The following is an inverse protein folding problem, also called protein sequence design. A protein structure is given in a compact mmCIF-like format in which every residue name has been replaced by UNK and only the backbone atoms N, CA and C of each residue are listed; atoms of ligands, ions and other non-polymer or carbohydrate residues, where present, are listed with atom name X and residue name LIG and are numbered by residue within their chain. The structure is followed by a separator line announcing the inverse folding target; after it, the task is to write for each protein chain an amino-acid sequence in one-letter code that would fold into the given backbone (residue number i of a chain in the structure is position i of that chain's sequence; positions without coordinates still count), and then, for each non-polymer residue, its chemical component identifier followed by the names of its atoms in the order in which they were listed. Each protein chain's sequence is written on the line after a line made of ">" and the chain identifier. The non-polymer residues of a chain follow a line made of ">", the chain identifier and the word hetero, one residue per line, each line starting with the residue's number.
data_IF_848809886294
#
_entry.id   IF_848809886294
#
_cell.length_a   1.000
_cell.length_b   1.000
_cell.length_c   1.000
_cell.angle_alpha   90.00
_cell.angle_beta   90.00
_cell.angle_gamma   90.00
#
_symmetry.space_group_name_H-M   'P 1'
#
loop_
_entity.id
_entity.type
_entity.pdbx_description
1 polymer ?
#
# COMPACT_ATOMS: atom_id res chain seq x y z
N UNK A 1 -51.62 -35.38 -3.16
CA UNK A 1 -51.31 -34.52 -1.70
C UNK A 1 -49.65 -34.66 -1.08
N UNK A 2 -49.66 -36.12 -0.89
CA UNK A 2 -48.49 -36.61 0.38
C UNK A 2 -47.41 -36.32 -0.77
N UNK A 3 -46.85 -36.97 -1.43
CA UNK A 3 -46.08 -36.19 -2.71
C UNK A 3 -45.64 -35.15 -3.08
N UNK A 4 -46.44 -34.28 -2.85
CA UNK A 4 -45.82 -32.59 -3.21
C UNK A 4 -45.42 -32.25 -1.90
N UNK A 5 -45.70 -32.59 -0.77
CA UNK A 5 -45.38 -32.25 1.20
C UNK A 5 -44.23 -32.49 0.79
N UNK A 6 -43.83 -34.06 0.31
CA UNK A 6 -42.60 -34.75 1.00
C UNK A 6 -41.37 -33.93 -0.34
N UNK A 7 -41.51 -33.64 -1.28
CA UNK A 7 -40.92 -33.03 -2.07
C UNK A 7 -40.19 -31.41 -1.87
N UNK A 8 -41.03 -30.62 -1.14
CA UNK A 8 -41.14 -29.57 -0.39
C UNK A 8 -39.87 -29.66 0.54
N UNK A 9 -40.26 -30.81 1.59
CA UNK A 9 -39.46 -30.50 3.18
C UNK A 9 -37.92 -31.02 2.72
N UNK A 10 -37.87 -32.25 1.55
CA UNK A 10 -36.41 -32.73 1.21
C UNK A 10 -35.92 -31.38 0.84
N UNK A 11 -36.35 -30.69 -0.20
CA UNK A 11 -35.91 -29.45 -1.03
C UNK A 11 -35.44 -28.24 0.37
N UNK A 12 -36.02 -27.99 1.00
CA UNK A 12 -35.88 -27.20 2.05
C UNK A 12 -35.22 -27.81 2.92
N UNK A 13 -34.59 -28.96 3.44
CA UNK A 13 -33.82 -29.48 4.26
C UNK A 13 -32.30 -29.49 3.51
N UNK A 14 -32.50 -30.03 2.07
CA UNK A 14 -30.89 -29.83 1.07
C UNK A 14 -30.54 -28.57 0.99
N UNK A 15 -31.68 -27.35 0.90
CA UNK A 15 -31.50 -25.53 0.91
C UNK A 15 -30.66 -25.39 2.51
N UNK A 16 -31.42 -26.01 3.25
CA UNK A 16 -30.74 -25.30 4.96
C UNK A 16 -29.61 -26.40 5.08
N UNK A 17 -29.34 -27.87 4.68
CA UNK A 17 -28.11 -28.35 4.70
C UNK A 17 -26.51 -27.70 4.02
N UNK A 18 -27.32 -27.12 3.07
CA UNK A 18 -26.33 -25.97 1.82
C UNK A 18 -26.12 -25.27 2.66
N UNK A 19 -26.54 -24.28 3.13
CA UNK A 19 -26.43 -22.79 3.85
C UNK A 19 -25.78 -23.29 5.39
N UNK A 20 -25.88 -24.49 5.60
CA UNK A 20 -25.17 -24.64 7.19
C UNK A 20 -23.87 -25.05 6.95
N UNK A 21 -23.32 -25.79 5.75
CA UNK A 21 -22.43 -26.04 5.27
C UNK A 21 -21.37 -25.05 4.37
N UNK A 22 -22.50 -23.82 4.03
CA UNK A 22 -21.58 -22.86 2.91
C UNK A 22 -20.51 -22.02 3.92
N UNK A 23 -19.03 -22.28 3.73
CA UNK A 23 -18.11 -21.33 4.49
C UNK A 23 -18.84 -19.62 4.82
N UNK A 24 -18.95 -19.10 5.85
CA UNK A 24 -19.08 -17.95 6.48
C UNK A 24 -18.16 -17.20 5.26
N UNK A 25 -19.18 -16.08 4.62
CA UNK A 25 -18.80 -14.64 4.03
C UNK A 25 -17.54 -13.87 5.18
N UNK A 26 -15.93 -14.35 5.31
CA UNK A 26 -15.67 -13.28 5.32
C UNK A 26 -14.90 -11.73 4.95
N UNK A 27 -15.72 -11.09 5.18
CA UNK A 27 -15.78 -9.75 4.49
C UNK A 27 -13.93 -9.58 4.99
N UNK A 28 -12.74 -9.05 4.43
CA UNK A 28 -11.54 -8.82 4.86
C UNK A 28 -12.37 -7.07 5.97
N UNK A 29 -11.51 -7.63 6.89
CA UNK A 29 -11.86 -5.67 7.47
C UNK A 29 -10.08 -5.18 7.65
N UNK A 30 -9.29 -5.82 7.06
CA UNK A 30 -8.21 -4.90 6.67
C UNK A 30 -7.39 -5.70 5.76
N UNK A 31 -6.21 -4.80 5.03
CA UNK A 31 -5.38 -5.48 3.60
C UNK A 31 -4.17 -5.22 4.33
N UNK A 32 -3.52 -5.98 4.28
CA UNK A 32 -2.18 -5.64 3.92
C UNK A 32 -1.36 -5.42 2.89
N UNK A 33 -0.52 -4.53 2.34
CA UNK A 33 0.15 -4.21 1.16
C UNK A 33 1.02 -3.16 1.07
N UNK A 34 1.55 -2.50 0.09
CA UNK A 34 2.47 -1.84 0.17
C UNK A 34 1.93 -1.07 -0.61
N UNK A 35 1.34 0.47 0.21
CA UNK A 35 0.80 1.98 -0.56
C UNK A 35 2.05 2.60 -1.01
N UNK A 36 1.47 3.26 -2.12
CA UNK A 36 2.42 4.10 -3.12
C UNK A 36 2.35 5.65 -3.10
N UNK A 37 3.51 6.55 -2.49
CA UNK A 37 3.11 7.93 -2.39
C UNK A 37 3.97 8.84 -3.04
N UNK A 38 3.58 9.90 -3.79
CA UNK A 38 4.39 11.07 -3.87
C UNK A 38 4.52 12.21 -2.89
N UNK A 39 5.43 12.86 -2.80
CA UNK A 39 5.09 14.87 -2.27
C UNK A 39 4.65 15.56 -3.73
N UNK A 40 3.69 16.38 -3.01
CA UNK A 40 2.69 17.00 -3.72
C UNK A 40 2.84 18.46 -2.56
N UNK A 41 3.49 19.46 -2.92
CA UNK A 41 2.88 20.74 -2.10
C UNK A 41 3.46 20.24 -0.87
N UNK A 42 4.70 19.84 -0.53
CA UNK A 42 5.15 19.50 0.45
C UNK A 42 4.85 18.69 1.69
N UNK A 43 3.69 17.89 0.72
CA UNK A 43 2.63 16.51 1.72
C UNK A 43 2.62 15.21 0.85
N UNK A 44 2.50 14.57 1.67
CA UNK A 44 2.18 12.99 0.92
C UNK A 44 0.93 12.92 0.47
N UNK A 45 1.08 12.57 -0.72
CA UNK A 45 -0.03 11.91 -1.66
C UNK A 45 -0.25 10.68 -1.80
N UNK A 46 -1.53 10.39 -2.20
CA UNK A 46 -1.67 8.66 -1.95
C UNK A 46 -1.34 8.35 -3.48
N UNK A 47 -0.63 8.29 -4.30
CA UNK A 47 -0.41 7.84 -5.73
C UNK A 47 -1.75 7.43 -6.43
N UNK A 48 -2.04 8.23 -7.22
CA UNK A 48 -3.54 7.02 -8.59
C UNK A 48 -3.01 6.85 -9.47
N UNK A 49 -1.47 6.40 -9.93
CA UNK A 49 -0.95 5.37 -10.67
C UNK A 49 0.21 5.20 -10.20
N UNK A 50 0.41 3.63 -10.98
CA UNK A 50 1.50 2.59 -10.02
C UNK A 50 2.91 3.59 -10.38
N UNK A 51 3.72 2.92 -9.60
CA UNK A 51 5.26 3.25 -9.89
C UNK A 51 5.92 3.47 -10.88
N UNK A 52 5.64 2.42 -11.86
CA UNK A 52 5.82 1.91 -13.08
C UNK A 52 5.86 3.07 -14.10
N UNK A 53 4.67 3.60 -13.84
CA UNK A 53 4.14 5.02 -14.82
C UNK A 53 4.47 6.07 -14.42
N UNK A 54 4.68 6.44 -12.75
CA UNK A 54 5.47 7.52 -12.69
C UNK A 54 6.48 8.45 -13.23
N UNK A 55 6.75 9.16 -13.18
CA UNK A 55 8.14 9.88 -13.91
C UNK A 55 8.29 11.26 -13.11
N UNK A 56 8.97 10.90 -11.94
CA UNK A 56 9.54 11.80 -10.80
C UNK A 56 9.96 12.53 -12.07
N UNK A 57 10.51 14.26 -11.25
CA UNK A 57 11.07 15.02 -11.82
C UNK A 57 12.49 15.40 -10.61
N UNK A 58 13.41 15.65 -11.27
CA UNK A 58 14.74 16.44 -10.54
C UNK A 58 14.08 16.68 -9.05
N UNK A 59 14.40 16.41 -8.04
CA UNK A 59 13.94 16.89 -6.59
C UNK A 59 12.41 16.29 -5.93
N UNK A 60 11.85 15.91 -6.68
CA UNK A 60 10.42 14.53 -5.91
C UNK A 60 11.31 13.89 -5.01
N UNK A 61 10.31 13.74 -4.19
CA UNK A 61 10.29 12.65 -3.22
C UNK A 61 9.20 11.17 -3.83
N UNK A 62 9.57 9.91 -3.46
CA UNK A 62 8.62 9.10 -3.82
C UNK A 62 8.92 8.29 -2.76
N UNK A 63 7.94 7.74 -2.14
CA UNK A 63 8.16 6.65 -0.86
C UNK A 63 6.69 5.31 -0.74
N UNK A 64 7.17 4.52 -0.49
CA UNK A 64 6.25 3.03 0.38
C UNK A 64 6.14 3.02 1.48
N UNK A 65 4.87 2.54 2.01
CA UNK A 65 4.71 1.91 3.13
C UNK A 65 4.29 0.99 3.40
N UNK A 66 4.60 -0.47 4.49
CA UNK A 66 3.93 -1.26 4.63
C UNK A 66 2.74 -0.99 5.58
N UNK A 67 1.42 -0.94 4.84
CA UNK A 67 -0.10 -0.58 5.93
C UNK A 67 -0.91 -2.30 6.39
N UNK A 68 -1.44 -2.04 6.85
CA UNK A 68 -2.46 -2.66 7.56
C UNK A 68 -3.66 -1.77 7.57
N UNK A 69 -4.45 -1.82 6.44
CA UNK A 69 -5.75 -0.42 6.00
C UNK A 69 -6.88 -1.15 5.83
N UNK A 70 -7.83 -0.55 6.17
CA UNK A 70 -9.46 -0.88 5.78
C UNK A 70 -9.58 -0.37 4.78
N UNK A 71 -8.78 1.39 4.04
CA UNK A 71 -8.80 1.68 3.16
C UNK A 71 -7.50 2.26 2.70
N UNK A 72 -7.54 2.34 1.40
CA UNK A 72 -6.12 2.76 0.77
C UNK A 72 -6.29 4.36 0.74
N UNK A 73 -4.79 4.69 0.67
CA UNK A 73 -4.21 5.98 1.23
C UNK A 73 -5.02 6.91 2.34
N UNK A 74 -5.31 6.34 3.54
CA UNK A 74 -5.59 7.10 4.39
C UNK A 74 -4.37 7.90 4.91
N UNK A 75 -4.29 8.65 5.69
CA UNK A 75 -3.65 9.37 5.78
C UNK A 75 -2.18 9.11 6.96
N UNK A 76 -2.71 8.40 7.50
CA UNK A 76 -1.77 7.12 8.57
C UNK A 76 -0.93 6.04 8.09
N UNK A 77 -1.18 5.99 6.49
CA UNK A 77 -0.74 4.98 6.02
C UNK A 77 0.13 5.78 5.02
N UNK A 78 0.45 6.81 4.99
CA UNK A 78 1.90 7.70 4.65
C UNK A 78 3.37 7.30 5.14
N UNK A 79 4.19 7.51 4.22
CA UNK A 79 5.58 7.08 5.17
C UNK A 79 6.17 8.60 6.34
N UNK A 80 7.00 7.58 6.98
CA UNK A 80 6.67 8.47 8.76
C UNK A 80 7.94 10.22 8.30
N UNK A 81 8.45 9.47 7.23
CA UNK A 81 9.37 10.39 6.58
C UNK A 81 8.74 11.51 6.48
N UNK A 82 9.16 13.57 7.21
CA UNK A 82 8.73 14.25 6.60
C UNK A 82 8.77 14.73 5.30
N UNK A 83 7.75 15.37 4.87
CA UNK A 83 7.63 15.40 3.07
C UNK A 83 7.84 16.55 2.51
N UNK A 84 8.13 17.57 3.92
CA UNK A 84 8.58 18.99 3.50
C UNK A 84 10.05 19.32 3.41
N UNK A 85 10.61 17.66 4.02
CA UNK A 85 12.31 18.02 4.56
C UNK A 85 13.29 17.01 4.01
N UNK A 86 12.10 15.91 3.20
CA UNK A 86 12.53 14.72 2.86
C UNK A 86 14.08 14.80 1.59
N UNK A 87 13.44 15.42 0.63
CA UNK A 87 14.83 15.80 -0.92
C UNK A 87 15.96 16.12 0.23
N UNK A 88 15.95 17.26 0.52
CA UNK A 88 17.16 17.65 1.27
C UNK A 88 17.85 16.79 2.33
N UNK A 89 16.93 16.09 3.22
CA UNK A 89 17.70 15.40 4.33
C UNK A 89 18.18 14.16 3.44
N UNK A 90 18.00 13.82 2.28
CA UNK A 90 18.38 12.20 1.67
C UNK A 90 19.07 12.62 0.51
N UNK A 91 19.20 13.60 -0.31
CA UNK A 91 19.50 14.02 -1.38
C UNK A 91 20.33 15.07 -1.57
N UNK A 92 20.37 16.03 -0.15
CA UNK A 92 20.34 17.50 -0.03
C UNK A 92 22.54 17.50 -0.37
N UNK A 93 23.18 15.98 0.06
CA UNK A 93 24.48 16.10 0.01
C UNK A 93 24.93 15.98 -1.72
N UNK A 94 23.94 15.57 -2.99
CA UNK A 94 24.43 15.71 -4.18
C UNK A 94 23.94 16.24 -4.77
N UNK A 95 25.54 16.64 -5.23
CA UNK A 95 25.51 17.73 -6.82
C UNK A 95 24.36 17.30 -7.67
N UNK A 96 23.56 18.51 -8.17
CA UNK A 96 23.21 18.02 -9.42
C UNK A 96 23.83 18.20 -10.41
N UNK A 97 23.08 17.09 -11.47
CA UNK A 97 24.23 16.80 -12.38
C UNK A 97 23.39 17.05 -14.03
N UNK A 98 23.97 17.34 -14.98
CA UNK A 98 22.85 17.85 -16.22
C UNK A 98 22.45 16.41 -16.69
N UNK A 99 21.47 16.05 -16.90
CA UNK A 99 21.02 15.05 -17.62
C UNK A 99 20.05 14.01 -16.63
N UNK A 100 20.65 14.12 -15.33
CA UNK A 100 20.37 13.62 -14.16
C UNK A 100 19.22 13.73 -13.13
N UNK A 101 18.30 13.25 -12.69
CA UNK A 101 17.19 13.24 -12.01
C UNK A 101 17.69 12.73 -10.98
N UNK A 102 17.60 13.21 -9.32
CA UNK A 102 17.74 12.58 -8.42
C UNK A 102 16.35 12.97 -7.78
N UNK A 103 15.97 11.43 -7.38
CA UNK A 103 14.94 11.37 -6.65
C UNK A 103 15.09 10.95 -5.07
N UNK A 104 14.23 10.95 -4.13
CA UNK A 104 14.55 11.09 -2.64
C UNK A 104 13.44 9.45 -2.41
N UNK A 105 14.42 8.47 -2.76
CA UNK A 105 13.29 7.49 -2.48
C UNK A 105 13.10 7.26 -0.49
N UNK A 106 12.17 6.90 -0.06
CA UNK A 106 11.68 6.66 1.21
C UNK A 106 10.87 5.18 1.57
N UNK A 107 11.47 4.49 1.85
CA UNK A 107 10.86 3.07 2.08
C UNK A 107 10.54 2.67 3.98
N UNK A 108 9.37 2.46 3.90
CA UNK A 108 8.94 2.66 5.26
C UNK A 108 8.18 1.03 5.52
N UNK A 109 8.78 0.03 6.75
CA UNK A 109 8.19 -1.08 6.60
C UNK A 109 7.19 -1.01 7.61
N UNK A 110 6.52 -0.11 7.70
CA UNK A 110 5.17 0.39 8.99
C UNK A 110 5.90 0.60 10.00
N UNK A 111 4.98 -0.18 11.38
CA UNK A 111 5.29 -0.57 12.51
C UNK A 111 5.85 -1.49 12.63
N UNK A 112 6.57 -1.82 14.13
CA UNK A 112 6.90 -3.30 14.32
C UNK A 112 5.73 -4.61 14.61
N UNK A 113 4.55 -4.13 15.03
CA UNK A 113 4.05 -4.93 15.05
C UNK A 113 2.84 -5.62 13.85
N UNK A 114 3.47 -5.13 12.77
CA UNK A 114 2.92 -5.25 10.92
C UNK A 114 3.87 -6.26 10.51
N UNK A 115 5.23 -6.41 11.23
CA UNK A 115 6.12 -7.66 10.70
C UNK A 115 5.57 -9.14 11.19
N UNK A 116 5.39 -10.19 10.13
CA UNK A 116 5.23 -11.11 10.50
C UNK A 116 6.13 -12.17 11.30
N UNK A 117 5.62 -13.11 12.42
CA UNK A 117 6.24 -13.60 13.63
C UNK A 117 7.71 -14.04 13.19
N UNK A 118 8.76 -13.76 13.75
CA UNK A 118 10.16 -14.34 12.60
C UNK A 118 10.62 -13.41 12.32
N UNK A 119 10.01 -12.15 11.70
CA UNK A 119 10.58 -11.32 10.63
C UNK A 119 11.63 -10.38 11.12
N UNK A 120 12.58 -10.18 10.97
CA UNK A 120 13.17 -8.64 10.99
C UNK A 120 12.38 -7.38 10.57
N UNK A 121 12.00 -6.65 11.54
CA UNK A 121 11.82 -5.14 11.01
C UNK A 121 13.27 -3.70 10.76
N UNK A 122 12.74 -3.65 9.65
CA UNK A 122 13.67 -2.53 9.52
C UNK A 122 13.94 -1.42 9.91
N UNK A 123 12.82 -0.94 10.03
CA UNK A 123 11.97 0.50 10.41
C UNK A 123 12.16 0.89 8.85
N UNK A 124 12.70 2.17 8.84
CA UNK A 124 12.74 3.38 7.88
C UNK A 124 14.29 3.24 7.41
N UNK A 125 13.97 3.10 5.90
CA UNK A 125 15.24 3.26 5.16
C UNK A 125 14.72 4.33 3.68
N UNK A 126 15.77 5.22 3.14
CA UNK A 126 15.81 5.87 2.13
C UNK A 126 17.12 6.04 1.63
N UNK A 127 17.22 6.44 0.40
CA UNK A 127 18.50 6.42 -0.14
C UNK A 127 17.69 7.31 -1.36
N UNK A 128 19.16 8.46 -1.81
CA UNK A 128 18.67 9.12 -3.22
C UNK A 128 19.46 8.02 -4.63
N UNK A 129 18.20 8.12 -5.09
CA UNK A 129 18.30 7.32 -6.50
C UNK A 129 18.39 8.26 -7.57
N UNK A 130 18.87 7.70 -9.21
CA UNK A 130 19.24 8.46 -10.15
C UNK A 130 18.84 8.30 -11.24
N UNK A 131 18.25 8.88 -12.27
CA UNK A 131 17.55 8.21 -13.40
C UNK A 131 17.99 9.42 -14.46
N UNK A 132 17.60 8.97 -15.61
CA UNK A 132 17.85 9.93 -16.81
C UNK A 132 16.64 10.74 -16.30
N UNK A 133 17.11 12.19 -17.01
CA UNK A 133 16.24 13.36 -16.94
C UNK A 133 15.82 13.40 -18.20
N UNK A 134 14.10 13.54 -18.82
CA UNK A 134 13.74 13.63 -19.75
C UNK A 134 13.13 15.30 -19.53
N UNK A 135 14.03 15.86 -21.28
CA UNK A 135 13.66 17.33 -21.38
C UNK A 135 12.38 17.63 -22.05
#
# INVERSE_FOLDING_TARGET
>A
MTSTVLAIVLAVASATAMLALAPAARAETAYRYWTYWSVTDGAWRFATIGPASAVPVDGSVEGWRFAITSAAGSAGDAPEANPATAFDSICGGTAAQPGVKRVALAIDFGMPQHAPDGERYPGYISTCVFGEQVA
#
